data_IF_243410149995
#
_entry.id   IF_243410149995
#
_cell.length_a   1.000
_cell.length_b   1.000
_cell.length_c   1.000
_cell.angle_alpha   90.00
_cell.angle_beta   90.00
_cell.angle_gamma   90.00
#
_symmetry.space_group_name_H-M   'P 1'
#
loop_
_entity.id
_entity.type
_entity.pdbx_description
1 polymer ?
#
# COMPACT_ATOMS: atom_id res chain seq x y z
N UNK A 1 10.37 -16.01 -1.98
CA UNK A 1 11.26 -14.66 -1.07
C UNK A 1 10.41 -14.09 -0.13
N UNK A 2 10.90 -14.28 1.49
CA UNK A 2 10.11 -13.70 2.31
C UNK A 2 10.30 -12.01 2.16
N UNK A 3 8.98 -11.71 1.89
CA UNK A 3 8.83 -10.34 1.90
C UNK A 3 8.96 -9.72 3.47
N UNK A 4 7.94 -10.21 4.21
CA UNK A 4 7.79 -9.79 5.94
C UNK A 4 9.00 -9.26 6.26
N UNK A 5 10.41 -10.14 5.63
CA UNK A 5 11.98 -9.60 6.45
C UNK A 5 12.32 -8.15 5.73
N UNK A 6 11.44 -8.13 4.72
CA UNK A 6 11.68 -6.55 3.93
C UNK A 6 11.58 -5.14 5.33
N UNK A 7 12.24 -4.58 5.69
CA UNK A 7 11.44 -3.30 6.53
C UNK A 7 10.57 -2.39 5.51
N UNK A 8 9.73 -1.79 6.15
CA UNK A 8 8.67 -1.14 6.27
C UNK A 8 8.73 0.17 5.00
N UNK A 9 9.97 0.61 4.56
CA UNK A 9 10.38 1.46 3.61
C UNK A 9 10.05 0.54 2.18
N UNK A 10 11.26 -0.60 2.22
CA UNK A 10 11.19 -1.83 1.58
C UNK A 10 10.10 -1.81 0.96
N UNK A 11 8.92 -1.52 1.51
CA UNK A 11 7.93 -2.85 1.49
C UNK A 11 7.11 -1.88 0.46
N UNK A 12 6.88 -0.45 0.79
CA UNK A 12 6.50 0.94 0.86
C UNK A 12 7.04 1.05 -0.70
N UNK A 13 8.27 1.45 -1.00
CA UNK A 13 8.74 1.68 -2.44
C UNK A 13 7.89 0.01 -3.40
N UNK A 14 8.13 -1.18 -3.00
CA UNK A 14 7.69 -2.16 -3.89
C UNK A 14 6.40 -1.57 -4.28
N UNK A 15 4.95 -1.51 -3.26
CA UNK A 15 4.42 -1.44 -3.40
C UNK A 15 3.94 0.47 -4.55
N UNK A 16 4.73 0.88 -4.18
CA UNK A 16 4.74 2.68 -5.20
C UNK A 16 5.16 1.82 -6.84
N UNK A 17 5.95 0.72 -7.04
CA UNK A 17 6.32 0.15 -8.08
C UNK A 17 5.47 -0.27 -8.65
N UNK A 18 4.67 -1.23 -8.19
CA UNK A 18 3.49 -2.49 -8.59
C UNK A 18 2.60 -1.19 -8.78
N UNK A 19 2.06 -0.03 -8.08
CA UNK A 19 1.44 0.85 -8.88
C UNK A 19 1.28 1.29 -10.61
N UNK A 20 2.97 1.50 -10.80
CA UNK A 20 3.07 1.93 -11.86
C UNK A 20 1.91 0.73 -13.31
N UNK A 21 2.35 -0.55 -13.21
CA UNK A 21 1.90 -1.17 -14.31
C UNK A 21 0.51 -0.89 -14.15
N UNK A 22 -0.28 -1.09 -13.04
CA UNK A 22 -1.94 -1.25 -13.16
C UNK A 22 -2.60 0.48 -13.77
N UNK A 23 -1.63 1.51 -13.06
CA UNK A 23 -1.98 2.73 -13.73
C UNK A 23 -1.50 3.11 -15.47
N UNK A 24 -0.94 1.95 -15.96
CA UNK A 24 -0.13 2.40 -17.34
C UNK A 24 -1.10 0.93 -18.38
N UNK A 25 -1.61 -0.03 -17.43
CA UNK A 25 -2.52 -1.24 -18.14
C UNK A 25 -3.26 -0.57 -19.19
N UNK A 26 -3.24 -0.75 -20.35
CA UNK A 26 -4.53 -0.50 -21.56
C UNK A 26 -4.80 -2.11 -21.84
N UNK A 27 -6.14 -2.08 -21.65
CA UNK A 27 -6.83 -3.24 -22.04
C UNK A 27 -6.49 -2.89 -24.39
N UNK A 28 -6.23 -4.35 -24.46
CA UNK A 28 -5.99 -4.12 -25.57
C UNK A 28 -7.23 -4.53 -26.54
N UNK A 29 -8.51 -4.73 -26.23
CA UNK A 29 -10.07 -4.73 -26.82
C UNK A 29 -9.99 -3.22 -27.15
N UNK A 30 -9.97 -3.42 -28.34
CA UNK A 30 -10.94 -1.98 -28.79
C UNK A 30 -12.66 -1.58 -28.21
N UNK A 31 -13.27 -2.84 -27.83
CA UNK A 31 -14.43 -2.86 -27.12
C UNK A 31 -15.07 -1.98 -25.56
N UNK A 32 -13.52 -2.03 -25.02
CA UNK A 32 -13.59 -1.47 -23.55
C UNK A 32 -13.02 0.19 -23.76
N UNK A 33 -12.54 0.82 -24.68
CA UNK A 33 -12.44 2.02 -24.81
C UNK A 33 -12.99 3.31 -23.29
N UNK A 34 -14.51 3.09 -23.31
CA UNK A 34 -15.15 4.00 -22.66
C UNK A 34 -15.19 3.86 -20.89
N UNK A 35 -14.29 2.17 -20.47
CA UNK A 35 -14.20 1.62 -19.31
C UNK A 35 -12.67 2.18 -18.83
N UNK A 36 -12.13 2.88 -19.74
CA UNK A 36 -10.58 3.19 -19.76
C UNK A 36 -10.48 4.14 -18.49
N UNK A 37 -11.33 5.03 -18.94
CA UNK A 37 -11.15 6.48 -17.87
C UNK A 37 -11.56 6.36 -16.33
N UNK A 38 -12.75 5.32 -15.54
CA UNK A 38 -13.06 4.84 -14.91
C UNK A 38 -11.85 4.24 -14.24
N UNK A 39 -10.82 2.72 -14.90
CA UNK A 39 -10.06 2.15 -14.46
C UNK A 39 -9.06 3.37 -14.20
N UNK A 40 -8.29 4.06 -14.83
CA UNK A 40 -7.73 5.36 -14.75
C UNK A 40 -7.37 6.02 -13.51
N UNK A 41 -8.88 6.22 -12.75
CA UNK A 41 -9.54 7.14 -12.26
C UNK A 41 -9.55 6.37 -10.64
N UNK A 42 -9.59 5.03 -10.81
CA UNK A 42 -9.62 4.05 -9.36
C UNK A 42 -8.31 3.78 -9.26
N UNK A 43 -7.64 3.64 -9.89
CA UNK A 43 -5.68 2.94 -9.56
C UNK A 43 -5.43 4.90 -9.04
N UNK A 44 -5.59 5.50 -9.91
CA UNK A 44 -4.93 6.90 -9.41
C UNK A 44 -5.40 7.71 -8.07
N UNK A 45 -7.04 6.89 -7.87
CA UNK A 45 -7.16 7.60 -6.07
C UNK A 45 -6.78 7.21 -5.30
N UNK A 46 -6.63 5.47 -5.64
CA UNK A 46 -5.77 4.67 -4.56
C UNK A 46 -3.83 5.19 -3.79
N UNK A 47 -3.72 5.40 -5.45
CA UNK A 47 -2.08 5.79 -5.12
C UNK A 47 -1.95 6.96 -4.43
N UNK A 48 -3.20 7.92 -4.93
CA UNK A 48 -3.08 9.12 -3.88
C UNK A 48 -2.89 8.95 -2.55
N UNK A 49 -4.15 7.90 -2.35
CA UNK A 49 -4.64 7.65 -0.63
C UNK A 49 -3.38 6.85 0.13
N UNK A 50 -2.74 6.29 -1.17
CA UNK A 50 -1.34 5.32 -0.06
C UNK A 50 -0.11 6.78 -0.19
N UNK A 51 -0.02 7.19 -1.07
CA UNK A 51 0.91 8.43 -0.76
C UNK A 51 0.96 9.61 0.32
N UNK A 52 -0.10 9.88 0.59
CA UNK A 52 -0.91 10.47 2.07
C UNK A 52 -0.77 9.90 3.27
N UNK A 53 -0.50 8.44 3.48
CA UNK A 53 -0.65 7.34 4.14
C UNK A 53 1.17 7.49 4.46
N UNK A 54 2.02 7.07 3.46
CA UNK A 54 3.53 7.07 3.60
C UNK A 54 4.18 8.91 3.90
N UNK A 55 3.50 9.66 3.66
CA UNK A 55 3.49 10.80 4.71
C UNK A 55 3.16 11.14 5.70
N UNK A 56 2.32 10.60 6.08
CA UNK A 56 1.55 10.82 7.51
C UNK A 56 2.49 9.89 8.68
N UNK A 57 3.33 9.05 8.07
CA UNK A 57 4.00 7.96 8.82
C UNK A 57 5.54 8.37 8.77
N UNK A 58 6.12 9.00 7.64
CA UNK A 58 7.27 8.92 7.28
C UNK A 58 7.87 7.23 7.02
N UNK A 59 6.89 6.85 5.90
CA UNK A 59 7.05 5.25 6.03
C UNK A 59 8.38 5.44 4.50
N UNK A 60 8.66 6.40 4.27
CA UNK A 60 10.15 6.29 3.50
C UNK A 60 11.53 7.11 3.82
N UNK A 61 10.96 7.38 5.37
CA UNK A 61 12.71 8.06 6.19
C UNK A 61 13.61 7.18 6.36
N UNK A 62 14.64 7.09 6.08
CA UNK A 62 16.01 6.39 6.50
C UNK A 62 16.07 6.01 7.84
N UNK A 63 17.08 5.32 8.30
CA UNK A 63 17.99 5.16 9.38
C UNK A 63 16.71 5.14 10.28
N UNK A 64 17.24 6.33 11.66
CA UNK A 64 16.98 5.89 12.78
C UNK A 64 15.27 6.73 12.76
N UNK A 65 14.83 7.27 11.71
CA UNK A 65 14.02 8.21 10.90
C UNK A 65 13.06 7.20 11.07
N UNK A 66 13.25 5.94 10.41
CA UNK A 66 12.70 4.86 9.40
C UNK A 66 11.21 4.76 10.95
N UNK A 67 10.30 3.98 9.64
CA UNK A 67 9.09 3.40 11.21
C UNK A 67 9.53 2.04 11.58
N UNK A 68 10.46 1.55 10.92
CA UNK A 68 11.00 0.37 11.71
C UNK A 68 11.29 0.68 12.86
N UNK A 69 12.68 1.68 12.78
CA UNK A 69 13.19 2.06 14.13
C UNK A 69 12.15 2.91 15.17
N UNK A 70 11.35 3.32 14.84
CA UNK A 70 10.30 4.34 15.60
C UNK A 70 9.38 3.47 16.25
N UNK A 71 8.88 1.96 15.38
CA UNK A 71 7.89 0.69 16.08
C UNK A 71 9.54 -0.22 16.67
N UNK A 72 10.25 -0.22 16.85
CA UNK A 72 11.40 -1.38 17.38
C UNK A 72 11.01 -1.89 18.33
N UNK A 73 10.08 -1.29 18.98
CA UNK A 73 9.53 -1.80 20.68
C UNK A 73 8.34 -1.73 20.75
N UNK A 74 7.51 -1.93 19.79
CA UNK A 74 5.93 -2.09 19.53
C UNK A 74 6.15 -3.15 18.13
N UNK A 75 6.81 -4.26 18.28
CA UNK A 75 6.81 -5.08 17.44
C UNK A 75 5.42 -5.43 16.72
N UNK A 76 4.05 -5.80 17.49
CA UNK A 76 3.02 -5.71 16.99
C UNK A 76 2.56 -5.31 15.72
N UNK A 77 2.69 -3.81 16.65
CA UNK A 77 2.49 -2.84 15.24
C UNK A 77 3.60 -2.26 14.46
N UNK A 78 4.72 -2.86 14.43
CA UNK A 78 5.52 -2.88 13.09
C UNK A 78 5.10 -4.19 12.28
N UNK A 79 4.84 -5.43 12.95
CA UNK A 79 4.52 -6.57 12.10
C UNK A 79 3.39 -6.48 11.60
N UNK A 80 1.99 -5.58 12.19
CA UNK A 80 0.90 -5.44 11.04
C UNK A 80 0.97 -4.60 10.64
N UNK A 81 1.80 -3.64 10.30
CA UNK A 81 2.06 -2.68 9.24
C UNK A 81 2.89 -3.26 8.22
N UNK A 82 3.78 -3.98 8.31
CA UNK A 82 4.30 -5.16 7.02
C UNK A 82 4.17 -5.99 6.71
N UNK A 83 2.58 -6.73 7.54
CA UNK A 83 1.68 -7.67 7.17
C UNK A 83 0.86 -6.85 6.00
N UNK A 84 -0.22 -5.91 6.60
CA UNK A 84 -0.70 -4.91 5.32
C UNK A 84 -0.34 -4.35 3.97
N UNK A 85 1.29 -3.94 4.55
CA UNK A 85 1.85 -3.31 2.63
C UNK A 85 2.27 -5.02 2.27
N UNK A 86 2.49 -5.92 2.72
CA UNK A 86 2.60 -7.18 2.07
C UNK A 86 1.30 -7.92 1.10
N UNK A 87 -0.09 -7.28 2.28
CA UNK A 87 -1.18 -7.38 1.36
C UNK A 87 -1.18 -6.80 0.49
N UNK A 88 -0.88 -5.25 0.41
CA UNK A 88 -1.36 -4.19 -0.09
C UNK A 88 -0.66 -4.53 -1.24
N UNK A 89 0.66 -4.83 -1.76
CA UNK A 89 1.82 -5.39 -2.47
C UNK A 89 1.07 -6.43 -3.59
N UNK A 90 0.93 -7.46 -3.34
CA UNK A 90 0.51 -8.65 -3.65
C UNK A 90 -1.54 -8.62 -4.39
N UNK A 91 -2.11 -8.14 -3.72
CA UNK A 91 -3.34 -7.44 -4.27
C UNK A 91 -3.28 -6.55 -5.15
N UNK A 92 -2.26 -6.01 -5.73
CA UNK A 92 -1.85 -5.18 -6.83
C UNK A 92 -0.87 -5.57 -8.04
N UNK A 93 -0.04 -7.10 -7.71
CA UNK A 93 0.41 -8.08 -8.50
C UNK A 93 -0.74 -8.93 -9.11
N UNK A 94 -1.80 -9.28 -8.20
CA UNK A 94 -2.90 -10.06 -8.44
C UNK A 94 -3.70 -8.81 -9.48
N UNK A 95 -3.67 -7.72 -8.99
CA UNK A 95 -4.50 -6.94 -9.90
C UNK A 95 -3.98 -7.20 -11.58
N UNK A 96 -2.50 -7.20 -11.78
CA UNK A 96 -1.69 -6.65 -12.71
C UNK A 96 -1.86 -8.62 -13.05
N UNK A 97 -1.88 -9.32 -12.79
CA UNK A 97 -2.05 -10.70 -13.58
C UNK A 97 -3.34 -10.78 -13.86
N UNK A 98 -4.49 -10.30 -13.26
CA UNK A 98 -5.89 -10.39 -13.63
C UNK A 98 -6.24 -9.54 -14.95
N UNK A 99 -5.92 -8.37 -14.73
CA UNK A 99 -6.02 -7.65 -15.89
C UNK A 99 -5.36 -8.29 -17.30
N UNK A 100 -3.90 -8.70 -17.08
CA UNK A 100 -3.52 -9.88 -18.28
C UNK A 100 -4.07 -10.93 -19.01
N UNK A 101 -4.95 -11.53 -17.86
CA UNK A 101 -6.03 -12.32 -18.60
C UNK A 101 -7.22 -12.12 -18.33
N UNK A 102 -7.37 -10.66 -18.83
CA UNK A 102 -8.68 -9.85 -18.84
C UNK A 102 -9.92 -10.61 -18.24
N UNK A 103 -9.46 -10.91 -16.84
CA UNK A 103 -10.19 -11.60 -15.85
C UNK A 103 -10.64 -10.41 -14.76
N UNK A 104 -11.88 -9.94 -14.07
CA UNK A 104 -12.56 -9.29 -13.21
C UNK A 104 -11.60 -9.21 -12.23
N UNK A 105 -10.92 -7.73 -11.50
CA UNK A 105 -10.12 -6.76 -10.73
C UNK A 105 -10.66 -7.03 -9.54
N UNK A 106 -12.26 -7.21 -9.18
CA UNK A 106 -12.92 -6.41 -7.68
C UNK A 106 -12.58 -6.89 -6.63
N UNK A 107 -12.25 -8.40 -7.06
CA UNK A 107 -12.28 -9.46 -5.50
C UNK A 107 -10.44 -8.90 -4.95
N UNK A 108 -9.59 -8.96 -5.82
CA UNK A 108 -8.09 -8.16 -5.57
C UNK A 108 -8.09 -6.74 -4.94
N UNK A 109 -9.39 -5.78 -5.89
CA UNK A 109 -9.66 -4.59 -5.55
C UNK A 109 -10.11 -4.53 -4.17
N UNK A 110 -10.79 -5.44 -3.55
CA UNK A 110 -11.77 -5.36 -1.97
C UNK A 110 -10.24 -6.03 -1.43
N UNK A 111 -9.55 -6.70 -1.38
CA UNK A 111 -8.49 -7.05 -0.49
C UNK A 111 -7.28 -5.60 -0.60
N UNK A 112 -6.92 -5.01 -1.17
CA UNK A 112 -5.88 -3.81 -1.36
C UNK A 112 -6.70 -2.58 -0.55
N UNK A 113 -7.95 -2.73 -0.71
CA UNK A 113 -9.04 -1.28 0.07
C UNK A 113 -8.64 -1.78 1.46
N UNK A 114 -9.03 -3.33 1.69
CA UNK A 114 -9.17 -3.19 3.12
C UNK A 114 -7.59 -3.36 4.29
N UNK A 115 -6.47 -3.75 3.34
CA UNK A 115 -5.20 -3.07 3.36
C UNK A 115 -5.08 -1.78 3.53
N UNK A 116 -5.48 -0.81 2.73
CA UNK A 116 -4.96 0.77 3.08
C UNK A 116 -6.34 1.14 4.35
N UNK A 117 -7.01 0.57 4.53
CA UNK A 117 -7.67 0.84 5.61
C UNK A 117 -7.31 1.18 6.55
N UNK A 118 -6.48 -0.39 6.87
CA UNK A 118 -6.13 -1.10 7.71
C UNK A 118 -4.46 -0.16 8.69
N UNK A 119 -3.73 -0.05 7.29
CA UNK A 119 -2.72 1.43 7.24
C UNK A 119 -3.09 2.55 7.67
N UNK A 120 -4.17 3.23 7.11
CA UNK A 120 -4.63 4.25 7.83
C UNK A 120 -5.11 4.56 9.29
N UNK A 121 -5.68 3.42 9.51
CA UNK A 121 -6.21 3.37 10.70
C UNK A 121 -4.87 2.68 12.19
N UNK A 122 -3.85 2.26 11.68
CA UNK A 122 -2.38 2.14 12.37
C UNK A 122 -1.60 3.38 12.26
N UNK A 123 -1.62 3.89 11.21
CA UNK A 123 -1.18 5.72 10.88
C UNK A 123 -1.63 6.59 12.43
N UNK A 124 -2.84 6.50 12.45
CA UNK A 124 -3.67 7.07 13.85
C UNK A 124 -3.14 6.87 14.74
N UNK A 125 -3.01 5.38 15.05
CA UNK A 125 -2.57 4.59 16.77
C UNK A 125 -0.96 4.87 16.38
N UNK A 126 -0.03 4.94 15.52
CA UNK A 126 1.52 5.31 15.72
C UNK A 126 1.33 6.81 15.81
N UNK A 127 0.46 8.00 15.46
CA UNK A 127 0.46 9.33 15.70
C UNK A 127 0.30 9.40 17.08
N UNK A 128 -0.95 8.92 17.35
CA UNK A 128 -1.26 9.08 18.98
C UNK A 128 -0.39 8.57 19.95
N UNK A 129 0.42 7.57 19.72
CA UNK A 129 1.36 7.10 20.95
C UNK A 129 2.56 7.98 21.14
N UNK A 130 3.28 8.42 19.87
CA UNK A 130 4.24 9.95 20.04
C UNK A 130 3.78 10.71 20.58
N UNK A 131 2.37 11.64 20.56
CA UNK A 131 2.25 12.32 22.09
C UNK A 131 2.10 11.92 23.52
N UNK A 132 1.97 10.86 23.54
CA UNK A 132 1.88 10.18 25.08
C UNK A 132 3.65 9.84 25.86
N UNK A 133 4.25 9.52 24.72
CA UNK A 133 5.83 9.19 24.94
C UNK A 133 6.91 10.71 25.51
N UNK A 134 6.15 11.90 24.85
CA UNK A 134 6.46 13.41 25.55
C UNK A 134 6.55 14.00 26.45
N UNK A 135 5.40 13.04 27.50
CA UNK A 135 4.79 13.80 28.97
C UNK A 135 5.13 13.03 30.12
N UNK A 136 6.15 12.40 29.60
CA UNK A 136 7.13 11.85 31.01
C UNK A 136 9.06 12.33 31.17
#
# INVERSE_FOLDING_TARGET
>A
MDLLSLSARGLSNKCLKAFQPCLTFRSTDPGLSNQQTSDDERYSNRLTAFKLWIDSVDALAPSKASLDSRLSEQEIDLFLVKANLVMLFQSLEDCLNLLKENEPVEEALLYFDSALKSLVTLALAISGTGRRSRLH
#
